data_IF_725361278505
#
_entry.id   IF_725361278505
#
_cell.length_a   1.000
_cell.length_b   1.000
_cell.length_c   1.000
_cell.angle_alpha   90.00
_cell.angle_beta   90.00
_cell.angle_gamma   90.00
#
_symmetry.space_group_name_H-M   'P 1'
#
loop_
_entity.id
_entity.type
_entity.pdbx_description
1 polymer ?
#
# COMPACT_ATOMS: atom_id res chain seq x y z
N UNK A 1 -19.53 -1.73 2.57
CA UNK A 1 -18.16 -2.42 2.37
C UNK A 1 -16.92 -1.87 2.10
N UNK A 2 -16.24 -1.29 2.70
CA UNK A 2 -15.17 0.37 2.27
C UNK A 2 -14.37 -0.45 1.00
N UNK A 3 -14.32 -0.60 0.30
CA UNK A 3 -13.47 -0.58 -0.88
C UNK A 3 -12.34 -1.14 -1.00
N UNK A 4 -11.46 -2.15 -1.29
CA UNK A 4 -10.00 -2.17 -0.85
C UNK A 4 -9.42 -1.09 -1.53
N UNK A 5 -9.33 -0.26 -2.71
CA UNK A 5 -9.04 1.07 -2.75
C UNK A 5 -9.28 2.05 -1.55
N UNK A 6 -10.19 2.05 -0.87
CA UNK A 6 -10.38 3.35 0.72
C UNK A 6 -9.18 2.32 1.48
N UNK A 7 -9.40 1.58 2.11
CA UNK A 7 -8.05 1.14 3.12
C UNK A 7 -6.49 1.46 2.66
N UNK A 8 -6.32 1.29 1.31
CA UNK A 8 -4.92 2.10 0.95
C UNK A 8 -5.02 2.92 0.81
N UNK A 9 -5.46 3.68 0.70
CA UNK A 9 -6.15 5.37 0.41
C UNK A 9 -5.98 5.90 2.07
N UNK A 10 -6.89 4.97 3.05
CA UNK A 10 -6.67 5.77 4.46
C UNK A 10 -5.67 5.69 5.32
N UNK A 11 -4.45 4.72 4.48
CA UNK A 11 -3.27 4.00 5.11
C UNK A 11 -2.14 5.37 4.22
N UNK A 12 -2.35 5.36 3.25
CA UNK A 12 -1.41 6.76 2.07
C UNK A 12 -1.99 7.79 3.23
N UNK A 13 -3.00 8.02 3.52
CA UNK A 13 -3.44 9.52 4.40
C UNK A 13 -2.73 9.86 5.65
N UNK A 14 -2.77 8.72 6.40
CA UNK A 14 -2.07 9.03 7.68
C UNK A 14 -0.36 9.15 7.29
N UNK A 15 -0.04 8.07 6.52
CA UNK A 15 1.34 8.12 6.18
C UNK A 15 1.64 9.21 5.73
N UNK A 16 1.07 10.06 4.45
CA UNK A 16 0.95 11.36 4.24
C UNK A 16 1.11 12.68 5.86
N UNK A 17 0.54 12.09 6.60
CA UNK A 17 0.70 12.76 7.64
C UNK A 17 1.39 12.36 8.30
N UNK A 18 2.04 11.70 8.68
CA UNK A 18 3.32 11.53 9.44
C UNK A 18 4.49 12.08 8.67
N UNK A 19 4.58 12.10 7.37
CA UNK A 19 5.86 12.25 5.99
C UNK A 19 5.73 13.73 6.46
N UNK A 20 4.78 14.36 6.39
CA UNK A 20 4.18 16.08 6.69
C UNK A 20 5.08 16.46 8.17
N UNK A 21 4.69 15.38 9.52
CA UNK A 21 5.26 15.99 10.56
C UNK A 21 6.98 15.87 10.97
N UNK A 22 7.39 14.55 10.13
CA UNK A 22 8.91 14.03 10.03
C UNK A 22 9.52 14.75 9.08
N UNK A 23 9.02 15.46 8.08
CA UNK A 23 9.31 16.67 7.30
C UNK A 23 9.90 18.04 8.10
N UNK A 24 8.99 18.33 8.90
CA UNK A 24 9.30 19.59 9.55
C UNK A 24 10.21 19.58 10.97
N UNK A 25 10.45 18.66 11.30
CA UNK A 25 11.56 18.03 11.75
C UNK A 25 13.19 17.99 11.44
N UNK A 26 13.01 18.34 9.97
CA UNK A 26 14.11 18.09 9.32
C UNK A 26 14.80 19.54 8.80
N UNK A 27 13.68 20.51 8.79
CA UNK A 27 14.16 21.84 8.34
C UNK A 27 14.67 22.53 9.90
N UNK A 28 14.56 22.44 11.22
CA UNK A 28 14.62 23.18 11.98
C UNK A 28 16.64 23.16 13.31
N UNK A 29 17.33 22.79 11.80
CA UNK A 29 18.40 22.94 12.59
C UNK A 29 20.19 22.74 11.99
N UNK A 30 20.13 24.12 11.00
CA UNK A 30 20.92 24.43 10.54
C UNK A 30 22.41 24.66 10.59
N UNK A 31 23.71 23.65 10.81
CA UNK A 31 24.89 23.55 10.96
C UNK A 31 25.79 21.97 10.73
N UNK A 32 26.32 22.62 10.54
CA UNK A 32 27.72 20.61 9.90
C UNK A 32 27.73 19.35 10.95
N UNK A 33 26.80 19.48 11.94
CA UNK A 33 26.57 18.23 12.71
C UNK A 33 25.77 17.81 11.84
N UNK A 34 25.10 18.53 11.58
CA UNK A 34 23.43 18.13 10.36
C UNK A 34 23.78 16.92 9.63
N UNK A 35 24.26 16.21 8.55
CA UNK A 35 24.33 15.43 7.45
C UNK A 35 24.60 14.27 8.30
N UNK A 36 25.03 13.55 9.14
CA UNK A 36 25.04 12.83 10.20
C UNK A 36 23.97 12.61 10.62
N UNK A 37 23.28 13.60 11.44
CA UNK A 37 22.02 13.63 12.28
C UNK A 37 20.73 13.25 10.92
N UNK A 38 20.98 14.05 9.90
CA UNK A 38 19.87 14.07 9.05
C UNK A 38 19.80 12.14 8.29
N UNK A 39 21.01 11.99 8.35
CA UNK A 39 21.13 10.77 7.89
C UNK A 39 20.54 9.48 8.24
N UNK A 40 20.96 9.62 9.70
CA UNK A 40 20.68 9.01 11.31
C UNK A 40 18.90 9.08 11.11
N UNK A 41 18.08 10.05 10.60
CA UNK A 41 16.81 10.32 11.06
C UNK A 41 16.42 10.12 9.63
N UNK A 42 16.90 9.77 8.55
CA UNK A 42 16.32 9.60 7.15
C UNK A 42 16.02 8.03 7.22
N UNK A 43 17.28 7.07 7.38
CA UNK A 43 17.64 5.93 7.68
C UNK A 43 16.50 5.37 8.55
N UNK A 44 16.48 5.81 9.72
CA UNK A 44 15.59 5.44 10.32
C UNK A 44 13.54 5.86 10.62
N UNK A 45 13.63 6.95 9.48
CA UNK A 45 12.45 7.01 9.07
C UNK A 45 12.16 6.02 8.07
N UNK A 46 13.02 5.51 7.48
CA UNK A 46 12.76 5.08 5.63
C UNK A 46 12.49 2.99 7.17
N UNK A 47 13.30 3.08 7.79
CA UNK A 47 13.13 2.11 7.99
C UNK A 47 11.78 1.82 9.23
N UNK A 48 11.16 2.69 9.65
CA UNK A 48 10.12 2.80 10.61
C UNK A 48 8.77 2.52 9.68
N UNK A 49 8.82 2.82 8.46
CA UNK A 49 8.18 3.11 7.52
C UNK A 49 7.96 1.70 6.44
N UNK A 50 9.28 1.04 6.30
CA UNK A 50 9.22 -0.01 5.64
C UNK A 50 8.41 -1.20 6.05
N UNK A 51 8.65 -1.14 7.83
CA UNK A 51 7.91 -1.85 8.95
C UNK A 51 6.39 -1.97 9.00
N UNK A 52 6.02 -0.64 9.63
CA UNK A 52 4.54 -0.40 8.72
C UNK A 52 3.80 -0.48 7.91
N UNK A 53 4.60 -0.60 6.53
CA UNK A 53 3.89 -0.90 5.75
C UNK A 53 3.72 -2.64 5.20
N UNK A 54 4.54 -3.41 6.11
CA UNK A 54 4.99 -4.58 6.00
C UNK A 54 3.96 -5.28 7.19
N UNK A 55 3.50 -4.70 8.16
CA UNK A 55 2.51 -4.97 8.73
C UNK A 55 1.19 -4.95 9.05
N UNK A 56 1.08 -3.47 7.59
CA UNK A 56 -0.46 -3.14 7.06
C UNK A 56 -0.43 -4.32 5.76
N UNK A 57 0.64 -4.72 5.33
CA UNK A 57 0.50 -5.57 4.45
C UNK A 57 -0.30 -6.96 5.12
N UNK A 58 0.37 -7.47 6.27
CA UNK A 58 -0.25 -8.73 6.83
C UNK A 58 -1.33 -8.15 7.46
N UNK A 59 -1.73 -7.21 7.77
CA UNK A 59 -3.13 -7.08 8.02
C UNK A 59 -4.24 -7.31 7.10
N UNK A 60 -3.90 -6.56 5.86
CA UNK A 60 -4.23 -6.81 4.32
C UNK A 60 -4.92 -8.46 4.45
N UNK A 61 -4.01 -9.00 4.41
CA UNK A 61 -3.78 -10.70 4.26
C UNK A 61 -4.64 -11.28 5.12
N UNK A 62 -4.80 -10.80 6.51
CA UNK A 62 -5.70 -11.33 7.65
C UNK A 62 -7.08 -11.08 7.37
N UNK A 63 -6.97 -9.69 7.28
CA UNK A 63 -8.73 -9.17 6.79
C UNK A 63 -8.94 -10.00 5.87
N UNK A 64 -8.57 -10.23 4.56
CA UNK A 64 -8.76 -10.53 3.26
C UNK A 64 -9.75 -12.17 3.62
N UNK A 65 -8.61 -12.97 4.39
CA UNK A 65 -8.82 -14.21 4.96
C UNK A 65 -10.03 -14.01 5.76
N UNK A 66 -9.83 -13.30 6.46
CA UNK A 66 -11.05 -13.10 7.71
C UNK A 66 -12.42 -12.89 6.93
N UNK A 67 -12.29 -12.13 6.01
CA UNK A 67 -13.64 -11.95 4.91
C UNK A 67 -14.05 -13.70 4.18
N UNK A 68 -13.10 -13.80 3.44
CA UNK A 68 -13.24 -15.17 2.76
C UNK A 68 -14.18 -15.82 3.74
N UNK A 69 -13.50 -16.36 5.44
CA UNK A 69 -13.86 -17.07 5.77
C UNK A 69 -15.52 -17.08 6.78
N UNK A 70 -15.70 -15.28 6.61
CA UNK A 70 -17.28 -14.81 7.15
C UNK A 70 -18.02 -15.46 5.92
N UNK A 71 -17.22 -14.94 4.61
CA UNK A 71 -18.76 -15.04 3.58
C UNK A 71 -18.61 -16.87 3.74
N UNK A 72 -18.00 -17.40 3.89
CA UNK A 72 -17.95 -19.27 3.71
C UNK A 72 -18.92 -19.98 5.15
N UNK A 73 -19.04 -19.32 5.90
CA UNK A 73 -19.25 -19.91 7.35
C UNK A 73 -21.24 -19.30 7.19
N UNK A 74 -21.13 -17.69 6.45
CA UNK A 74 -22.51 -17.43 6.35
C UNK A 74 -23.24 -18.20 5.15
N UNK A 75 -22.46 -17.99 4.54
CA UNK A 75 -23.26 -19.25 2.97
C UNK A 75 -23.89 -20.84 3.68
N UNK A 76 -22.84 -21.21 4.47
CA UNK A 76 -22.77 -22.68 5.21
C UNK A 76 -24.32 -22.59 5.92
N UNK A 77 -24.36 -21.53 6.71
CA UNK A 77 -25.59 -21.61 7.65
C UNK A 77 -26.66 -20.84 6.73
N UNK A 78 -26.34 -20.03 5.73
CA UNK A 78 -27.79 -20.06 5.14
C UNK A 78 -28.92 -20.67 4.36
N UNK A 79 -29.38 -21.12 5.33
CA UNK A 79 -31.05 -22.09 4.67
C UNK A 79 -31.93 -21.55 3.38
N UNK A 80 -31.76 -20.01 3.20
CA UNK A 80 -32.72 -19.82 2.03
C UNK A 80 -31.54 -19.58 1.15
N UNK A 81 -31.22 -20.62 -0.09
CA UNK A 81 -31.14 -20.65 -1.33
C UNK A 81 -31.07 -19.35 -2.06
N UNK A 82 -32.02 -18.24 -2.24
CA UNK A 82 -31.63 -17.00 -2.71
C UNK A 82 -31.11 -15.96 -2.50
N UNK A 83 -30.80 -16.34 -0.93
CA UNK A 83 -29.74 -15.15 0.25
C UNK A 83 -27.94 -16.27 -0.09
N UNK A 84 -28.37 -17.10 -0.48
CA UNK A 84 -26.76 -18.11 -0.57
C UNK A 84 -26.12 -17.24 -1.98
N UNK A 85 -27.26 -17.23 -3.37
CA UNK A 85 -26.99 -16.93 -4.86
C UNK A 85 -26.79 -15.80 -4.62
N UNK A 86 -27.59 -14.73 -3.70
CA UNK A 86 -26.98 -13.01 -3.69
C UNK A 86 -25.37 -13.17 -3.31
N UNK A 87 -25.15 -13.79 -1.93
CA UNK A 87 -23.72 -13.47 -1.35
C UNK A 87 -22.37 -14.15 -1.87
N UNK A 88 -22.78 -15.01 -3.06
CA UNK A 88 -21.66 -15.64 -3.71
C UNK A 88 -21.80 -14.48 -4.99
N UNK A 89 -22.65 -14.00 -5.50
CA UNK A 89 -22.84 -12.79 -6.64
C UNK A 89 -21.92 -12.09 -6.04
N UNK A 90 -21.97 -11.46 -4.94
CA UNK A 90 -21.86 -9.93 -4.42
C UNK A 90 -20.06 -10.08 -3.84
N UNK A 91 -19.67 -11.46 -4.06
CA UNK A 91 -18.27 -11.84 -3.77
C UNK A 91 -17.67 -12.37 -4.78
N UNK A 92 -18.36 -12.34 -5.83
CA UNK A 92 -17.34 -12.84 -7.27
C UNK A 92 -16.96 -10.87 -7.98
N UNK A 93 -16.09 -11.15 -9.18
CA UNK A 93 -15.65 -10.27 -9.99
C UNK A 93 -17.32 -9.65 -10.45
N UNK A 94 -17.73 -8.55 -10.38
CA UNK A 94 -18.95 -8.23 -11.29
C UNK A 94 -19.13 -8.78 -12.91
N UNK A 95 -18.13 -8.52 -13.56
CA UNK A 95 -18.22 -8.85 -15.36
C UNK A 95 -18.28 -10.64 -14.65
N UNK A 96 -17.96 -11.42 -14.20
CA UNK A 96 -18.28 -13.07 -13.57
C UNK A 96 -19.50 -13.06 -13.22
N UNK A 97 -20.00 -12.77 -11.92
CA UNK A 97 -21.39 -12.65 -12.13
C UNK A 97 -22.77 -12.24 -13.11
N UNK A 98 -21.98 -11.30 -13.46
CA UNK A 98 -22.69 -11.30 -15.14
C UNK A 98 -23.25 -12.20 -16.22
N UNK A 99 -22.37 -13.29 -16.00
CA UNK A 99 -22.15 -14.35 -17.04
C UNK A 99 -22.40 -15.49 -16.69
N UNK A 100 -22.84 -15.87 -15.28
CA UNK A 100 -23.21 -17.17 -15.27
C UNK A 100 -24.64 -17.01 -14.78
N UNK A 101 -24.82 -18.22 -15.05
CA UNK A 101 -26.15 -19.12 -15.11
C UNK A 101 -27.38 -19.23 -13.53
N UNK A 102 -28.00 -19.11 -12.96
CA UNK A 102 -28.67 -19.83 -12.10
C UNK A 102 -28.27 -20.93 -11.41
N UNK A 103 -28.02 -22.18 -12.60
CA UNK A 103 -27.66 -23.29 -12.03
C UNK A 103 -26.12 -23.46 -11.30
N UNK A 104 -25.34 -22.62 -12.41
CA UNK A 104 -24.24 -22.47 -11.71
C UNK A 104 -23.24 -22.31 -10.76
N UNK A 105 -24.46 -20.87 -9.37
CA UNK A 105 -24.60 -20.74 -8.54
C UNK A 105 -24.75 -21.83 -7.61
N UNK A 106 -26.06 -22.54 -8.15
CA UNK A 106 -26.16 -23.20 -7.11
C UNK A 106 -25.20 -24.67 -7.04
N UNK A 107 -24.54 -25.10 -8.16
CA UNK A 107 -23.54 -25.90 -7.70
C UNK A 107 -22.32 -25.38 -7.21
N UNK A 108 -21.98 -24.06 -7.67
CA UNK A 108 -21.20 -23.91 -6.61
C UNK A 108 -21.13 -23.71 -4.98
N UNK A 109 -22.44 -23.53 -4.84
CA UNK A 109 -22.93 -23.34 -3.41
C UNK A 109 -22.86 -24.70 -3.08
N UNK A 110 -23.73 -25.76 -3.67
CA UNK A 110 -23.61 -27.34 -3.29
C UNK A 110 -21.91 -28.05 -3.05
N UNK A 111 -20.89 -27.22 -3.59
CA UNK A 111 -19.36 -27.61 -3.53
C UNK A 111 -18.85 -26.97 -2.30
N UNK A 112 -19.54 -25.70 -2.17
CA UNK A 112 -18.82 -24.97 -0.85
C UNK A 112 -19.50 -25.43 0.37
N UNK A 113 -20.52 -26.64 0.33
CA UNK A 113 -21.03 -27.19 1.31
C UNK A 113 -20.41 -28.19 1.77
N UNK A 114 -20.34 -28.86 0.83
CA UNK A 114 -19.36 -30.13 0.82
C UNK A 114 -17.59 -30.33 1.06
N UNK A 115 -17.22 -29.13 0.82
CA UNK A 115 -15.89 -28.78 1.57
C UNK A 115 -15.95 -29.34 2.78
N UNK A 116 -14.40 -29.50 3.44
CA UNK A 116 -13.92 -29.70 5.00
C UNK A 116 -14.39 -28.99 5.73
N UNK A 117 -14.50 -28.69 7.51
CA UNK A 117 -14.86 -27.48 8.24
C UNK A 117 -14.06 -26.69 7.96
N UNK A 118 -14.09 -25.24 7.44
CA UNK A 118 -13.17 -24.55 8.16
C UNK A 118 -12.73 -23.98 9.06
N UNK A 119 -11.57 -23.49 9.33
CA UNK A 119 -11.08 -23.07 10.28
C UNK A 119 -11.80 -21.81 10.88
N UNK A 120 -11.87 -22.00 11.97
CA UNK A 120 -12.31 -21.13 12.78
C UNK A 120 -12.10 -19.17 12.80
N UNK A 121 -10.47 -19.34 12.87
CA UNK A 121 -9.94 -18.23 12.41
C UNK A 121 -9.34 -18.16 11.17
N UNK A 122 -8.62 -17.05 10.59
CA UNK A 122 -7.92 -16.87 9.90
C UNK A 122 -6.70 -16.57 10.38
N UNK A 123 -5.40 -17.17 10.22
CA UNK A 123 -4.45 -17.35 10.39
C UNK A 123 -2.57 -16.69 9.03
N UNK A 124 -2.44 -16.24 9.25
CA UNK A 124 -1.02 -15.31 8.83
C UNK A 124 -0.29 -17.06 8.30
N UNK A 125 -0.09 -17.07 7.05
CA UNK A 125 0.98 -18.25 6.98
C UNK A 125 2.16 -17.62 6.26
N UNK A 126 3.47 -18.74 6.18
CA UNK A 126 4.61 -18.42 5.88
C UNK A 126 4.58 -17.33 4.76
N UNK A 127 3.81 -17.42 3.90
CA UNK A 127 3.89 -17.05 2.77
C UNK A 127 3.53 -15.33 2.88
N UNK A 128 3.08 -15.01 3.98
CA UNK A 128 2.43 -14.07 3.86
C UNK A 128 3.46 -12.87 4.56
N UNK A 129 4.10 -13.67 5.71
CA UNK A 129 5.33 -13.26 6.34
C UNK A 129 6.29 -13.34 5.50
N UNK A 130 6.91 -13.70 4.61
CA UNK A 130 7.87 -13.50 3.09
C UNK A 130 6.91 -12.54 2.07
N UNK A 131 5.81 -12.14 2.24
CA UNK A 131 5.36 -11.02 1.23
C UNK A 131 5.48 -9.42 1.92
N UNK A 132 5.40 -10.23 3.22
CA UNK A 132 5.28 -8.56 4.09
C UNK A 132 7.24 -7.77 3.97
N UNK A 133 7.67 -9.14 4.80
CA UNK A 133 9.23 -8.97 3.85
C UNK A 133 9.67 -8.42 2.66
N UNK A 134 8.57 -8.75 1.64
CA UNK A 134 9.55 -8.32 0.63
C UNK A 134 8.97 -6.46 0.36
N UNK A 135 7.83 -6.28 1.02
CA UNK A 135 7.20 -5.01 0.85
C UNK A 135 8.18 -4.42 1.58
N UNK A 136 8.41 -5.05 2.94
CA UNK A 136 9.71 -3.73 3.62
C UNK A 136 10.77 -4.05 2.83
N UNK A 137 11.37 -4.66 2.14
CA UNK A 137 12.82 -4.79 1.55
C UNK A 137 12.34 -3.68 0.20
N UNK A 138 11.20 -4.09 -0.50
CA UNK A 138 11.10 -2.80 -1.72
C UNK A 138 10.76 -1.31 -1.32
N UNK A 139 10.33 -1.07 -0.02
CA UNK A 139 9.79 0.07 0.66
C UNK A 139 11.71 0.59 0.90
N UNK A 140 11.95 -0.22 1.77
CA UNK A 140 13.48 0.12 2.26
C UNK A 140 14.83 0.43 1.23
N UNK A 141 14.88 -0.59 0.05
CA UNK A 141 15.24 -0.71 -1.59
C UNK A 141 15.02 0.69 -1.45
N UNK A 142 14.09 1.02 -2.30
CA UNK A 142 13.69 2.23 -2.98
C UNK A 142 13.33 3.54 -2.43
N UNK A 143 13.67 3.14 -0.88
CA UNK A 143 14.45 4.51 -0.56
C UNK A 143 16.15 4.97 -0.71
N UNK A 144 16.80 3.75 -0.61
CA UNK A 144 18.39 3.98 -1.00
C UNK A 144 18.41 4.88 -1.82
N UNK A 145 18.08 5.12 -2.82
CA UNK A 145 18.55 6.34 -3.97
C UNK A 145 18.98 7.32 -3.48
N UNK A 146 17.50 8.08 -2.57
CA UNK A 146 16.96 9.20 -2.59
C UNK A 146 18.39 9.54 -0.70
N UNK A 147 18.21 8.31 -0.47
CA UNK A 147 19.32 8.76 0.79
C UNK A 147 20.87 8.84 0.12
N UNK A 148 20.96 8.45 -0.55
CA UNK A 148 22.80 8.06 -1.24
C UNK A 148 23.52 9.20 -1.38
N UNK A 149 23.01 10.69 -1.53
CA UNK A 149 23.38 11.88 -1.99
C UNK A 149 23.99 12.23 -0.24
N UNK A 150 23.21 11.94 0.87
CA UNK A 150 23.97 12.32 2.14
C UNK A 150 24.93 11.35 3.01
N UNK A 151 25.05 10.31 2.12
CA UNK A 151 26.25 9.49 2.36
C UNK A 151 27.65 9.99 1.69
N UNK A 152 27.64 10.46 0.53
CA UNK A 152 29.09 11.27 -0.15
C UNK A 152 29.16 12.70 -0.16
N UNK A 153 28.00 13.33 0.44
CA UNK A 153 28.26 14.78 0.36
C UNK A 153 28.27 15.19 1.74
N UNK A 154 28.89 16.35 2.00
CA UNK A 154 29.32 16.99 3.14
C UNK A 154 28.30 18.18 3.70
N UNK A 155 28.30 18.99 2.94
CA UNK A 155 26.79 20.24 2.33
C UNK A 155 25.47 19.63 2.20
N UNK A 156 24.94 19.54 3.45
CA UNK A 156 23.44 19.48 3.99
C UNK A 156 22.55 19.79 3.05
N UNK A 157 22.44 20.82 2.38
CA UNK A 157 21.60 21.69 1.61
C UNK A 157 21.73 21.16 -0.32
N UNK A 158 22.89 20.90 -0.30
CA UNK A 158 23.30 20.38 -1.30
C UNK A 158 22.79 18.85 -1.22
N UNK A 159 23.25 18.03 -0.84
CA UNK A 159 22.66 16.87 -0.59
C UNK A 159 20.88 16.32 -0.84
N UNK A 160 20.63 17.92 0.43
CA UNK A 160 18.79 17.87 0.05
C UNK A 160 18.04 17.76 -1.37
N UNK A 161 19.36 18.82 -2.36
CA UNK A 161 18.49 19.32 -3.39
C UNK A 161 19.13 18.16 -4.19
N UNK A 162 19.58 17.09 -4.18
CA UNK A 162 20.27 16.51 -5.27
C UNK A 162 19.27 15.05 -4.80
N UNK A 163 19.21 14.54 -3.55
CA UNK A 163 18.02 14.10 -2.93
C UNK A 163 16.89 14.44 -3.91
N UNK A 164 16.02 15.10 -3.73
CA UNK A 164 14.90 15.64 -4.17
C UNK A 164 14.56 15.35 -5.62
N UNK A 165 15.85 15.62 -6.27
CA UNK A 165 15.75 15.78 -7.60
C UNK A 165 15.58 14.28 -8.23
N UNK A 166 16.50 13.32 -7.49
CA UNK A 166 16.09 11.76 -7.73
C UNK A 166 15.14 11.33 -7.20
N UNK A 167 14.42 12.01 -6.02
CA UNK A 167 12.52 11.41 -5.28
C UNK A 167 12.13 11.95 -6.57
N UNK A 168 11.92 13.18 -7.35
CA UNK A 168 11.28 13.29 -8.83
C UNK A 168 11.46 12.66 -10.00
N UNK A 169 12.61 11.89 -9.85
CA UNK A 169 12.16 11.12 -11.19
C UNK A 169 12.43 10.11 -10.99
N UNK A 170 12.49 9.28 -9.84
CA UNK A 170 11.79 7.92 -9.16
C UNK A 170 10.21 8.10 -9.19
N UNK A 171 9.72 9.41 -8.83
CA UNK A 171 8.09 9.31 -8.80
C UNK A 171 7.68 9.37 -9.45
N UNK A 172 8.14 10.21 -11.37
CA UNK A 172 7.96 10.15 -12.25
C UNK A 172 7.46 8.87 -13.21
N UNK A 173 8.87 7.63 -12.70
CA UNK A 173 9.02 6.49 -13.68
C UNK A 173 7.82 5.78 -12.92
N UNK A 174 8.07 5.76 -11.54
CA UNK A 174 7.09 4.77 -11.07
C UNK A 174 5.36 4.76 -11.35
N UNK A 175 5.43 6.36 -11.65
CA UNK A 175 3.92 6.52 -12.19
C UNK A 175 3.94 6.13 -13.62
N UNK A 176 5.21 6.13 -14.97
CA UNK A 176 5.23 5.77 -15.69
C UNK A 176 4.33 4.49 -15.78
N UNK A 177 5.70 3.61 -14.59
CA UNK A 177 5.43 1.88 -14.92
C UNK A 177 3.53 1.68 -14.64
N UNK A 178 3.77 2.48 -13.78
CA UNK A 178 1.95 2.47 -13.11
C UNK A 178 1.25 2.63 -14.25
N UNK A 179 0.80 3.73 -15.32
CA UNK A 179 0.42 3.86 -16.21
C UNK A 179 0.55 2.84 -17.13
N UNK A 180 1.77 2.24 -17.67
CA UNK A 180 1.80 1.22 -18.45
C UNK A 180 1.23 -0.32 -18.52
N UNK A 181 1.43 -0.27 -16.65
CA UNK A 181 0.50 -1.65 -16.24
C UNK A 181 -0.94 -1.77 -16.05
N UNK A 182 -1.43 -0.13 -16.07
CA UNK A 182 -2.93 -0.28 -15.69
C UNK A 182 -3.64 0.45 -17.42
N UNK A 183 -2.46 0.09 -18.05
CA UNK A 183 -3.39 0.43 -19.91
C UNK A 183 -3.97 1.70 -19.73
N UNK A 184 -3.26 2.82 -19.04
CA UNK A 184 -3.28 4.18 -19.19
C UNK A 184 -2.20 5.07 -19.71
N UNK A 185 -2.41 5.81 -20.54
CA UNK A 185 -1.25 6.84 -20.55
C UNK A 185 -0.39 6.69 -19.78
N UNK A 186 1.24 6.10 -19.94
CA UNK A 186 1.89 6.33 -18.99
C UNK A 186 3.11 7.34 -18.82
N UNK A 187 2.69 8.58 -19.94
CA UNK A 187 3.38 10.02 -19.52
C UNK A 187 2.28 10.73 -18.59
N UNK A 188 1.24 10.82 -19.14
CA UNK A 188 0.02 11.10 -18.71
C UNK A 188 0.18 11.15 -17.07
N UNK A 189 0.35 9.65 -16.60
CA UNK A 189 -0.11 9.36 -15.21
C UNK A 189 1.67 9.73 -14.61
N UNK A 190 2.86 9.52 -15.17
CA UNK A 190 3.82 9.63 -14.83
C UNK A 190 3.89 11.68 -14.24
N UNK A 191 3.45 12.36 -15.23
CA UNK A 191 2.82 14.21 -14.67
C UNK A 191 1.89 14.20 -13.94
N UNK A 192 1.25 13.33 -13.65
CA UNK A 192 0.56 13.67 -12.83
C UNK A 192 0.61 12.73 -11.48
N UNK A 193 1.47 12.31 -11.16
CA UNK A 193 2.14 11.23 -9.61
C UNK A 193 2.90 12.15 -9.48
N UNK A 194 3.92 13.19 -10.48
CA UNK A 194 4.79 13.92 -9.99
C UNK A 194 4.14 15.42 -9.40
N UNK A 195 3.07 15.64 -10.24
CA UNK A 195 2.57 16.70 -9.84
C UNK A 195 1.95 16.76 -8.36
N UNK A 196 1.16 15.73 -8.07
CA UNK A 196 0.46 15.10 -7.09
C UNK A 196 2.04 15.26 -5.68
N UNK A 197 2.55 14.49 -5.84
CA UNK A 197 3.67 14.64 -5.14
C UNK A 197 4.19 16.14 -5.18
N UNK A 198 4.52 17.07 -5.80
CA UNK A 198 4.83 18.20 -5.65
C UNK A 198 4.46 19.54 -4.44
N UNK A 199 2.75 19.04 -4.81
CA UNK A 199 1.35 19.88 -4.43
C UNK A 199 1.53 19.08 -2.41
N UNK A 200 1.95 17.88 -2.66
CA UNK A 200 2.05 17.55 -1.02
C UNK A 200 3.40 17.95 -0.23
N UNK A 201 4.46 18.27 -0.90
CA UNK A 201 5.96 18.78 -0.10
C UNK A 201 5.58 20.09 -0.08
N UNK A 202 5.14 20.84 -1.13
CA UNK A 202 4.55 22.26 -0.81
C UNK A 202 3.25 22.64 0.11
N UNK A 203 2.62 21.42 0.74
CA UNK A 203 1.66 22.38 1.35
C UNK A 203 2.32 21.99 3.02
N UNK A 204 3.07 20.21 3.08
CA UNK A 204 4.01 20.06 4.19
C UNK A 204 4.70 21.22 4.31
N UNK A 205 5.74 21.97 3.67
CA UNK A 205 6.51 23.29 3.88
C UNK A 205 5.65 24.93 4.41
N UNK A 206 4.27 24.73 3.62
CA UNK A 206 2.92 25.60 4.17
C UNK A 206 2.54 25.51 5.72
N UNK A 207 2.72 23.85 6.32
CA UNK A 207 2.19 23.71 7.75
C UNK A 207 3.16 23.94 8.59
N UNK A 208 4.73 24.22 8.27
CA UNK A 208 5.39 24.77 8.98
C UNK A 208 6.35 23.86 8.99
N UNK A 209 6.78 23.07 8.04
CA UNK A 209 7.30 21.89 7.25
C UNK A 209 8.66 23.34 7.14
#
# INVERSE_FOLDING_TARGET
MLDPIDRVSEILFGLIMVLTFTGSLSVAEAGDREVRTMLIGALGCNLAWGIIDAVLYLMGCLAERAGGLRVLHALRKADDPRRAVRMIADALPPMVASVMEPHEFEAIHQRLKSLPQPPDRALLRRGDWLGGLAVFLLVFLSTFPVVTPFLFMENALLALRVSNGIAIVMLFMTGYAFGRLTGHRPWLTGIAMLLLGIGLVAIAIALGG
#
